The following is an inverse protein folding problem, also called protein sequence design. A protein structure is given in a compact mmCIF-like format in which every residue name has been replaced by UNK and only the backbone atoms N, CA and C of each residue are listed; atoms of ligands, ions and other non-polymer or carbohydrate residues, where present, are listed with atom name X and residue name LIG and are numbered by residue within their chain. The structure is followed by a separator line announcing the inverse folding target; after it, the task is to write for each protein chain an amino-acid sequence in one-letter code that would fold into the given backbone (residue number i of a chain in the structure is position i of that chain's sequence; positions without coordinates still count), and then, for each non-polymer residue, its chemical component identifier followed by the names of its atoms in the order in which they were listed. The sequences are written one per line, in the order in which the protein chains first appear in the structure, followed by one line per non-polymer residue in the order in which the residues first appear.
data_IF_721666018874
#
_entry.id   IF_721666018874
#
_cell.length_a   1.000
_cell.length_b   1.000
_cell.length_c   1.000
_cell.angle_alpha   90.00
_cell.angle_beta   90.00
_cell.angle_gamma   90.00
#
_symmetry.space_group_name_H-M   'P 1'
#
loop_
_entity.id
_entity.type
_entity.pdbx_description
1 polymer ?
#
# COMPACT_ATOMS: atom_id res chain seq x y z
N UNK A 1 13.04 -2.09 23.96
CA UNK A 1 12.93 -2.08 22.23
C UNK A 1 11.94 -1.65 21.58
N UNK A 2 11.65 -1.10 20.44
CA UNK A 2 10.83 -0.06 20.15
C UNK A 2 10.41 -1.08 18.72
N UNK A 3 8.99 -1.74 18.80
CA UNK A 3 8.92 -2.34 17.69
C UNK A 3 7.90 -1.83 16.74
N UNK A 4 7.93 -2.20 15.38
CA UNK A 4 6.80 -1.97 14.30
C UNK A 4 6.36 -2.84 13.56
N UNK A 5 4.75 -2.50 13.42
CA UNK A 5 4.23 -3.90 12.09
C UNK A 5 3.56 -2.69 10.96
N UNK A 6 4.31 -2.88 10.06
CA UNK A 6 4.38 -2.49 8.98
C UNK A 6 3.51 -3.21 7.99
N UNK A 7 2.09 -2.45 7.92
CA UNK A 7 0.98 -2.63 6.68
C UNK A 7 1.72 -2.66 5.58
N UNK A 8 1.55 -4.14 4.68
CA UNK A 8 2.40 -3.50 3.61
C UNK A 8 1.93 -4.38 2.49
N UNK A 9 1.69 -3.83 1.55
CA UNK A 9 1.05 -3.49 0.28
C UNK A 9 2.34 -4.28 -0.78
N UNK A 10 3.61 -3.82 -0.84
CA UNK A 10 4.63 -4.08 -1.82
C UNK A 10 4.55 -2.72 -2.69
N UNK A 11 3.44 -2.12 -2.73
CA UNK A 11 3.29 -0.69 -3.51
C UNK A 11 4.51 0.53 -3.09
N UNK A 12 4.31 1.19 -3.96
CA UNK A 12 5.66 2.42 -3.45
C UNK A 12 5.79 3.28 -2.47
N UNK A 13 4.40 3.28 -1.41
CA UNK A 13 3.98 3.92 -0.24
C UNK A 13 4.12 3.07 0.80
N UNK A 14 3.79 1.75 0.67
CA UNK A 14 4.24 0.60 1.21
C UNK A 14 5.73 0.07 1.57
N UNK A 15 6.47 0.38 0.80
CA UNK A 15 7.69 0.63 0.50
C UNK A 15 8.48 1.98 1.32
N UNK A 16 8.14 2.93 1.35
CA UNK A 16 8.39 4.55 2.03
C UNK A 16 8.30 4.14 3.35
N UNK A 17 7.35 3.90 3.59
CA UNK A 17 6.62 2.96 5.08
C UNK A 17 7.70 2.58 5.81
N UNK A 18 8.24 1.17 5.33
CA UNK A 18 8.88 0.27 5.78
C UNK A 18 10.77 0.86 5.84
N UNK A 19 10.78 1.48 4.78
CA UNK A 19 12.26 2.45 4.83
C UNK A 19 12.02 3.44 5.97
N UNK A 20 11.00 3.71 6.33
CA UNK A 20 10.54 5.25 7.37
C UNK A 20 10.97 4.33 8.55
N UNK A 21 10.25 3.23 8.67
CA UNK A 21 10.31 2.22 10.01
C UNK A 21 11.61 1.64 10.66
N UNK A 22 12.41 1.05 9.49
CA UNK A 22 13.64 0.90 9.68
C UNK A 22 14.69 1.81 10.06
N UNK A 23 14.37 2.91 10.14
CA UNK A 23 15.46 4.24 10.78
C UNK A 23 14.91 4.28 12.00
N UNK A 24 13.55 4.21 12.81
CA UNK A 24 13.28 4.58 13.93
C UNK A 24 12.58 3.55 14.77
N UNK A 25 12.71 2.13 14.17
CA UNK A 25 12.60 1.30 15.02
C UNK A 25 13.62 0.14 15.45
N UNK A 26 13.66 -0.35 16.34
CA UNK A 26 14.67 -1.61 16.95
C UNK A 26 14.44 -3.26 15.90
N UNK A 27 12.92 -3.04 15.78
CA UNK A 27 12.32 -4.06 15.49
C UNK A 27 11.37 -4.05 14.47
N UNK A 28 11.56 -4.41 12.91
CA UNK A 28 10.46 -3.67 11.98
C UNK A 28 9.81 -5.52 11.95
N UNK A 29 8.56 -5.95 11.58
CA UNK A 29 7.79 -6.80 10.59
C UNK A 29 7.20 -6.54 9.56
N UNK A 30 6.61 -6.97 9.11
CA UNK A 30 5.79 -6.97 7.57
C UNK A 30 4.65 -7.78 7.96
N UNK A 31 3.12 -6.99 7.54
CA UNK A 31 2.25 -7.68 7.91
C UNK A 31 1.28 -7.02 6.47
N UNK A 32 1.03 -7.98 5.46
CA UNK A 32 0.02 -8.36 4.24
C UNK A 32 -1.00 -8.96 4.45
N UNK A 33 -1.87 -8.66 3.41
CA UNK A 33 -3.17 -9.01 3.22
C UNK A 33 -3.51 -9.38 2.07
N UNK A 34 -3.95 -10.77 1.92
CA UNK A 34 -4.54 -11.12 0.68
C UNK A 34 -6.11 -11.61 0.96
N UNK A 35 -6.84 -10.89 0.08
CA UNK A 35 -8.36 -10.43 -0.08
C UNK A 35 -9.52 -10.96 -1.19
N UNK A 36 -8.53 -11.81 -2.17
CA UNK A 36 -8.77 -12.27 -3.28
C UNK A 36 -9.20 -11.63 -4.79
N UNK A 37 -8.35 -10.43 -4.40
CA UNK A 37 -8.12 -9.74 -5.63
C UNK A 37 -6.97 -9.85 -7.04
N UNK A 38 -6.70 -9.51 -7.73
CA UNK A 38 -5.49 -9.58 -8.35
C UNK A 38 -4.39 -9.24 -8.23
N UNK A 39 -4.29 -8.55 -7.21
CA UNK A 39 -2.91 -7.81 -6.52
C UNK A 39 -2.11 -8.88 -5.41
N UNK A 40 -3.26 -10.00 -4.77
CA UNK A 40 -2.98 -11.04 -4.08
C UNK A 40 -2.11 -11.64 -4.13
N UNK A 41 -1.23 -12.67 -5.63
CA UNK A 41 0.20 -12.65 -6.39
C UNK A 41 1.24 -11.81 -5.63
N UNK A 42 0.69 -10.35 -6.52
CA UNK A 42 2.08 -9.42 -6.56
C UNK A 42 2.30 -9.12 -4.94
N UNK A 43 1.24 -8.70 -3.74
CA UNK A 43 1.44 -8.57 -2.51
C UNK A 43 2.40 -9.87 -1.55
N UNK A 44 2.06 -11.29 -2.31
CA UNK A 44 2.82 -12.20 -1.74
C UNK A 44 4.17 -12.16 -2.09
N UNK A 45 4.54 -11.55 -3.55
CA UNK A 45 5.76 -11.69 -3.86
C UNK A 45 6.69 -10.74 -3.33
N UNK A 46 6.10 -9.64 -3.46
CA UNK A 46 7.06 -8.04 -3.20
C UNK A 46 6.84 -8.27 -1.06
N UNK A 47 6.03 -8.78 -0.98
CA UNK A 47 6.20 -8.90 1.06
C UNK A 47 7.72 -9.79 1.13
N UNK A 48 7.22 -10.84 0.11
CA UNK A 48 8.63 -11.87 0.60
C UNK A 48 10.15 -11.22 0.12
N UNK A 49 9.60 -10.34 -1.01
CA UNK A 49 10.90 -10.16 -1.58
C UNK A 49 12.02 -8.96 -0.80
N UNK A 50 10.42 -7.83 -0.13
CA UNK A 50 11.35 -7.39 0.87
C UNK A 50 12.11 -7.82 2.36
N UNK A 51 10.62 -8.86 2.95
CA UNK A 51 11.24 -9.28 4.23
C UNK A 51 12.93 -10.32 3.93
N UNK A 52 13.01 -10.90 2.62
CA UNK A 52 14.74 -11.06 2.59
C UNK A 52 15.28 -10.45 2.65
N UNK A 53 15.05 -9.05 1.86
CA UNK A 53 16.47 -8.21 1.99
C UNK A 53 16.43 -7.89 3.09
N UNK A 54 15.46 -6.92 3.74
CA UNK A 54 16.07 -6.70 5.32
C UNK A 54 16.04 -7.97 6.54
N UNK A 55 16.02 -9.53 5.95
CA UNK A 55 16.33 -10.07 7.23
C UNK A 55 14.79 -9.69 8.14
N UNK A 56 13.55 -9.67 7.72
CA UNK A 56 12.65 -9.42 8.98
C UNK A 56 12.04 -10.41 8.84
N UNK A 57 11.35 -10.24 9.83
CA UNK A 57 9.74 -11.22 10.15
C UNK A 57 8.34 -10.53 8.88
N UNK A 58 8.04 -12.02 8.51
CA UNK A 58 6.36 -11.14 7.66
C UNK A 58 5.78 -11.90 8.00
N UNK A 59 4.48 -11.99 7.95
CA UNK A 59 3.07 -12.46 8.14
C UNK A 59 2.27 -12.28 7.04
N UNK A 60 1.80 -12.99 6.65
CA UNK A 60 0.55 -12.89 5.52
C UNK A 60 -0.92 -13.64 5.63
N UNK A 61 -1.89 -12.59 6.28
CA UNK A 61 -3.57 -13.04 5.96
C UNK A 61 -4.17 -12.92 5.07
N UNK A 62 -4.97 -14.29 4.70
CA UNK A 62 -5.86 -14.01 3.74
C UNK A 62 -6.98 -14.20 4.27
N UNK A 63 -8.16 -13.35 3.64
CA UNK A 63 -9.43 -12.75 4.22
C UNK A 63 -10.32 -12.59 2.62
N UNK A 64 -10.30 -14.09 2.10
CA UNK A 64 -11.16 -14.96 1.09
C UNK A 64 -12.43 -14.14 0.85
N UNK A 65 -13.03 -13.80 1.97
CA UNK A 65 -14.78 -13.06 2.57
C UNK A 65 -14.97 -11.80 1.92
N UNK A 66 -13.72 -10.97 2.34
CA UNK A 66 -13.55 -9.48 1.20
C UNK A 66 -14.11 -9.71 0.23
N UNK A 67 -13.50 -10.93 -1.04
CA UNK A 67 -14.70 -10.41 -2.30
C UNK A 67 -15.80 -10.69 -2.58
N UNK A 68 -16.47 -11.45 -1.12
CA UNK A 68 -17.70 -11.91 -1.10
C UNK A 68 -18.57 -10.32 -1.48
N UNK A 69 -17.95 -9.21 -0.19
CA UNK A 69 -18.49 -7.52 0.07
C UNK A 69 -17.89 -7.00 -0.72
N UNK A 70 -17.00 -7.09 -1.77
CA UNK A 70 -16.87 -6.75 -2.92
C UNK A 70 -17.56 -6.85 -4.07
N UNK A 71 -17.95 -7.64 -4.35
CA UNK A 71 -18.91 -8.29 -5.56
C UNK A 71 -20.77 -8.28 -5.31
N UNK A 72 -20.95 -7.80 -3.93
CA UNK A 72 -21.87 -7.37 -3.47
C UNK A 72 -22.05 -5.81 -3.90
N UNK A 73 -20.77 -5.20 -3.14
CA UNK A 73 -20.51 -3.59 -3.42
C UNK A 73 -20.49 -3.17 -5.17
N UNK A 74 -20.80 -3.83 -5.88
CA UNK A 74 -20.20 -3.74 -7.44
C UNK A 74 -19.02 -3.51 -8.27
N UNK A 75 -18.04 -3.79 -7.23
CA UNK A 75 -16.04 -3.56 -7.01
C UNK A 75 -15.76 -3.97 -8.23
N UNK A 76 -15.18 -3.69 -9.39
CA UNK A 76 -14.65 -4.35 -10.55
C UNK A 76 -13.21 -5.25 -10.29
N UNK A 77 -12.72 -5.52 -8.95
CA UNK A 77 -11.39 -6.08 -8.51
C UNK A 77 -11.44 -7.41 -8.85
N UNK A 78 -12.62 -7.66 -8.77
CA UNK A 78 -12.33 -9.29 -9.01
C UNK A 78 -13.32 -9.74 -10.25
N UNK A 79 -13.31 -9.38 -11.21
CA UNK A 79 -13.97 -8.96 -12.82
C UNK A 79 -12.76 -8.80 -13.78
N UNK A 80 -13.12 -9.16 -15.13
CA UNK A 80 -12.14 -9.56 -16.02
C UNK A 80 -10.90 -8.19 -15.91
N UNK A 81 -9.69 -8.48 -16.89
CA UNK A 81 -8.61 -7.03 -17.15
C UNK A 81 -9.23 -6.51 -17.46
N UNK A 82 -10.00 -6.68 -18.74
CA UNK A 82 -10.37 -5.59 -20.14
C UNK A 82 -11.28 -4.46 -19.27
N UNK A 83 -12.16 -4.68 -18.27
CA UNK A 83 -12.52 -3.85 -17.56
C UNK A 83 -12.06 -2.70 -16.28
N UNK A 84 -10.64 -2.51 -15.90
CA UNK A 84 -10.30 -1.96 -15.11
C UNK A 84 -9.88 -0.68 -15.78
N UNK A 85 -9.85 0.25 -15.14
CA UNK A 85 -9.82 1.89 -16.56
C UNK A 85 -8.28 2.32 -17.05
N UNK A 86 -8.40 2.73 -17.82
CA UNK A 86 -7.53 2.43 -18.75
C UNK A 86 -7.22 4.01 -19.33
N UNK A 87 -6.45 5.22 -18.56
CA UNK A 87 -6.66 6.38 -19.12
C UNK A 87 -5.22 6.24 -19.87
N UNK A 88 -6.12 6.94 -21.20
CA UNK A 88 -4.73 7.12 -22.52
C UNK A 88 -4.30 8.32 -22.44
N UNK A 89 -3.93 8.79 -21.43
CA UNK A 89 -3.41 10.64 -21.09
C UNK A 89 -3.44 11.12 -19.87
N UNK A 90 -2.41 11.60 -19.83
CA UNK A 90 -2.13 12.13 -18.25
C UNK A 90 -3.16 12.92 -17.73
N UNK A 91 -3.35 13.75 -18.44
CA UNK A 91 -4.60 15.30 -18.25
C UNK A 91 -5.86 14.57 -17.59
N UNK A 92 -6.02 13.10 -17.29
CA UNK A 92 -7.25 12.55 -17.02
C UNK A 92 -6.87 12.12 -15.31
N UNK A 93 -5.84 12.13 -14.89
CA UNK A 93 -5.67 11.49 -13.91
C UNK A 93 -5.65 13.29 -12.50
N UNK A 94 -5.65 14.34 -12.80
CA UNK A 94 -6.14 15.49 -12.28
C UNK A 94 -7.43 16.01 -12.10
N UNK A 95 -8.58 15.03 -13.15
CA UNK A 95 -9.86 15.63 -13.14
C UNK A 95 -10.45 14.66 -11.74
N UNK A 96 -11.55 15.26 -11.05
CA UNK A 96 -11.69 14.76 -9.66
C UNK A 96 -12.71 13.63 -9.72
N UNK A 97 -13.38 14.17 -11.10
CA UNK A 97 -15.25 13.03 -11.15
C UNK A 97 -14.49 12.08 -11.59
N UNK A 98 -13.56 11.99 -12.42
CA UNK A 98 -13.01 11.07 -13.20
C UNK A 98 -12.41 10.07 -12.26
N UNK A 99 -11.62 10.64 -11.49
CA UNK A 99 -10.94 9.58 -10.68
C UNK A 99 -11.45 9.54 -9.56
N UNK A 100 -12.58 9.84 -8.74
CA UNK A 100 -13.90 9.49 -8.20
C UNK A 100 -14.34 8.05 -8.49
N UNK A 101 -14.61 8.39 -10.11
CA UNK A 101 -15.42 7.16 -10.62
C UNK A 101 -14.57 6.03 -10.50
N UNK A 102 -12.84 6.36 -11.18
CA UNK A 102 -12.18 5.23 -11.04
C UNK A 102 -12.17 4.47 -10.00
N UNK A 103 -11.83 5.06 -8.65
CA UNK A 103 -11.48 4.86 -7.49
C UNK A 103 -13.00 3.90 -7.34
N UNK A 104 -13.91 3.98 -7.65
CA UNK A 104 -15.36 3.30 -7.43
C UNK A 104 -14.95 1.82 -7.64
N UNK A 105 -14.24 2.05 -9.07
CA UNK A 105 -13.93 0.43 -9.43
C UNK A 105 -13.18 -0.35 -8.99
N UNK A 106 -12.43 0.16 -7.95
CA UNK A 106 -11.12 -0.39 -7.21
C UNK A 106 -11.47 -0.40 -5.96
N UNK A 107 -12.68 -0.02 -5.29
CA UNK A 107 -12.78 0.26 -3.79
C UNK A 107 -12.99 -1.29 -3.38
N UNK A 108 -12.54 -2.10 -2.30
CA UNK A 108 -13.25 -2.66 -1.28
C UNK A 108 -13.49 -2.38 0.34
N UNK A 109 -14.91 -2.82 -0.03
CA UNK A 109 -15.70 -2.01 1.05
C UNK A 109 -14.69 -1.58 2.63
N UNK A 110 -14.99 -0.90 3.30
CA UNK A 110 -14.09 -0.99 4.83
C UNK A 110 -12.65 -1.73 4.72
N UNK A 111 -11.90 -2.15 3.86
CA UNK A 111 -10.38 -2.72 4.42
C UNK A 111 -9.81 -2.22 5.05
N UNK A 112 -9.17 -1.14 4.89
CA UNK A 112 -8.60 -0.20 5.98
C UNK A 112 -9.09 -0.52 7.45
N UNK A 113 -10.00 -0.28 7.27
CA UNK A 113 -10.98 -0.19 8.56
C UNK A 113 -10.56 -1.56 9.45
N UNK A 114 -10.67 -3.20 8.81
CA UNK A 114 -10.51 -4.18 9.28
C UNK A 114 -8.94 -4.74 9.02
N UNK A 115 -8.30 -3.97 8.05
CA UNK A 115 -6.77 -4.15 8.14
C UNK A 115 -6.42 -3.81 9.30
N UNK A 116 -6.52 -2.47 9.71
CA UNK A 116 -5.84 -1.81 10.74
C UNK A 116 -6.54 -2.44 12.06
N UNK A 117 -7.55 -3.14 12.31
CA UNK A 117 -8.48 -3.78 13.61
C UNK A 117 -7.53 -4.76 13.12
N UNK A 118 -7.06 -5.83 12.33
CA UNK A 118 -6.16 -7.08 12.70
C UNK A 118 -5.34 -6.83 13.07
N UNK A 119 -4.26 -5.75 12.26
CA UNK A 119 -2.76 -5.20 13.00
C UNK A 119 -2.82 -4.80 14.35
N UNK A 120 -4.27 -4.00 14.80
CA UNK A 120 -4.43 -3.89 16.36
C UNK A 120 -3.93 -5.16 17.37
N UNK A 121 -5.00 -6.29 16.95
CA UNK A 121 -4.84 -7.42 17.57
C UNK A 121 -3.71 -7.98 17.45
N UNK A 122 -3.10 -7.94 16.33
CA UNK A 122 -1.49 -8.48 16.60
C UNK A 122 -0.46 -7.95 17.00
N UNK A 123 -0.53 -6.70 17.24
CA UNK A 123 0.44 -5.87 17.85
C UNK A 123 -0.34 -5.57 19.92
N UNK A 124 -1.43 -5.86 20.13
CA UNK A 124 -1.99 -5.80 21.79
C UNK A 124 -1.47 -7.46 22.24
N UNK A 125 -1.26 -8.97 21.03
CA UNK A 125 -0.98 -9.71 21.76
C UNK A 125 0.94 -9.57 21.60
N UNK A 126 1.45 -8.87 21.62
CA UNK A 126 2.89 -9.02 22.10
C UNK A 126 3.03 -8.33 23.29
N UNK A 127 4.31 -8.72 24.27
CA UNK A 127 4.43 -7.81 25.53
C UNK A 127 4.98 -6.87 25.36
N UNK A 128 5.53 -5.98 24.50
CA UNK A 128 5.74 -4.94 24.00
C UNK A 128 4.60 -3.59 23.02
N UNK A 129 5.02 -2.58 23.58
CA UNK A 129 4.37 -1.36 22.75
C UNK A 129 5.10 -1.59 21.61
N UNK A 130 4.12 -1.49 20.42
CA UNK A 130 4.20 -2.19 18.64
C UNK A 130 3.39 -0.68 18.21
N UNK A 131 4.16 -0.30 17.22
CA UNK A 131 3.54 1.05 16.35
C UNK A 131 2.71 -0.30 15.12
N UNK A 132 1.67 0.13 14.83
CA UNK A 132 1.18 0.21 13.31
C UNK A 132 1.48 1.32 12.38
N UNK A 133 2.63 0.70 11.41
CA UNK A 133 3.05 1.51 10.19
C UNK A 133 2.58 1.40 8.98
N UNK A 134 1.53 2.46 8.90
CA UNK A 134 0.31 2.64 7.81
C UNK A 134 0.68 3.65 6.72
N UNK A 135 -0.01 3.19 5.58
CA UNK A 135 0.86 3.79 4.11
C UNK A 135 -0.22 4.21 3.50
N UNK A 136 -0.88 5.60 4.37
CA UNK A 136 -1.78 6.47 3.78
C UNK A 136 -1.12 7.93 3.57
N UNK A 137 -1.53 8.84 2.47
CA UNK A 137 -1.22 10.02 1.54
C UNK A 137 -2.04 10.66 1.42
N UNK A 138 -1.80 11.93 0.84
CA UNK A 138 -2.78 13.13 0.75
C UNK A 138 -3.71 12.41 -0.46
N UNK A 139 -3.19 12.24 -1.76
CA UNK A 139 -4.19 11.56 -2.52
C UNK A 139 -5.00 10.88 -2.85
N UNK A 140 -4.41 9.76 -1.58
CA UNK A 140 -5.36 8.77 -1.54
C UNK A 140 -6.67 8.96 -0.03
N UNK A 141 -6.15 10.50 0.32
CA UNK A 141 -7.18 10.49 1.26
C UNK A 141 -8.53 11.54 0.86
N UNK A 142 -7.92 12.26 -0.64
CA UNK A 142 -8.85 12.96 -1.62
C UNK A 142 -9.85 11.95 -1.90
N UNK A 143 -9.65 10.51 -2.30
CA UNK A 143 -10.11 9.62 -3.02
C UNK A 143 -10.91 9.09 -2.00
N UNK A 144 -10.24 8.30 -1.12
CA UNK A 144 -10.81 7.21 -0.31
C UNK A 144 -11.19 8.14 1.46
N UNK A 145 -12.09 7.53 2.24
CA UNK A 145 -12.33 8.14 3.38
C UNK A 145 -11.50 7.73 4.49
N UNK A 146 -10.75 6.12 4.31
CA UNK A 146 -10.24 5.06 4.93
C UNK A 146 -8.74 5.29 4.60
N UNK A 147 -8.32 6.49 4.28
CA UNK A 147 -6.93 6.82 4.27
C UNK A 147 -6.81 7.80 4.80
N UNK A 148 -7.58 9.12 5.29
CA UNK A 148 -7.79 10.62 5.92
C UNK A 148 -6.60 10.71 7.73
N UNK A 149 -6.54 11.90 7.64
CA UNK A 149 -6.03 11.69 8.95
C UNK A 149 -7.20 11.56 9.68
N UNK A 150 -8.34 12.27 9.78
CA UNK A 150 -9.34 11.71 10.69
C UNK A 150 -9.55 10.53 11.03
N UNK A 151 -9.75 9.76 9.59
CA UNK A 151 -9.77 7.64 9.93
C UNK A 151 -8.82 7.70 10.81
N UNK A 152 -7.73 7.96 10.71
CA UNK A 152 -6.31 7.66 11.76
C UNK A 152 -6.45 7.91 12.88
N UNK A 153 -6.89 8.91 13.16
CA UNK A 153 -6.72 9.83 14.38
C UNK A 153 -8.13 8.92 15.62
N UNK A 154 -9.17 8.36 14.71
CA UNK A 154 -10.43 7.98 15.36
C UNK A 154 -9.86 6.36 15.45
N UNK A 155 -9.37 5.48 14.86
CA UNK A 155 -9.11 4.15 14.70
C UNK A 155 -8.07 4.13 16.36
N UNK A 156 -6.95 5.51 15.94
CA UNK A 156 -6.06 5.24 17.58
C UNK A 156 -7.13 5.20 18.99
N UNK A 157 -7.87 6.41 18.72
CA UNK A 157 -8.86 6.19 19.50
C UNK A 157 -9.76 5.36 20.04
N UNK A 158 -10.08 4.32 19.17
CA UNK A 158 -11.05 3.32 19.39
C UNK A 158 -9.68 2.32 19.84
N UNK A 159 -8.69 2.28 19.00
CA UNK A 159 -7.33 1.32 20.10
C UNK A 159 -7.21 1.20 21.30
N UNK A 160 -7.38 2.77 21.70
CA UNK A 160 -7.04 3.20 22.94
C UNK A 160 -8.05 2.39 24.01
N UNK A 161 -9.31 2.16 23.27
CA UNK A 161 -10.05 1.69 24.22
C UNK A 161 -10.68 -0.08 24.37
N UNK A 162 -10.02 -0.68 23.09
CA UNK A 162 -9.90 -1.85 22.85
C UNK A 162 -8.95 -2.62 22.55
N UNK A 163 -7.51 -2.39 22.71
CA UNK A 163 -6.56 -2.87 23.53
C UNK A 163 -5.78 -2.71 24.51
N UNK A 164 -5.08 -4.11 25.34
CA UNK A 164 -4.91 -3.44 26.64
C UNK A 164 -3.10 -2.84 26.86
N UNK A 165 -2.70 -3.48 26.06
CA UNK A 165 -1.46 -2.79 25.51
C UNK A 165 -1.70 -1.29 24.53
N UNK A 166 -0.43 -0.44 24.47
CA UNK A 166 -0.13 0.77 24.05
C UNK A 166 0.00 0.11 22.64
N UNK A 167 -1.27 0.49 21.55
CA UNK A 167 -1.08 0.32 20.45
C UNK A 167 -1.34 2.07 19.93
N UNK A 168 -0.50 1.93 18.71
CA UNK A 168 -0.60 3.31 17.98
C UNK A 168 -0.37 3.10 16.27
N UNK A 169 -1.87 4.03 15.35
CA UNK A 169 -1.12 4.06 14.20
C UNK A 169 -0.70 4.53 13.85
N UNK A 170 0.87 4.74 13.12
CA UNK A 170 1.82 5.89 12.68
C UNK A 170 1.47 5.94 11.53
N UNK A 171 1.10 7.28 10.71
CA UNK A 171 0.94 6.95 9.00
C UNK A 171 2.08 8.44 8.88
N UNK A 172 3.24 8.22 8.45
CA UNK A 172 4.22 9.21 8.28
C UNK A 172 4.35 9.40 6.96
N UNK A 173 3.43 9.65 6.16
CA UNK A 173 2.86 10.21 4.94
C UNK A 173 2.21 10.84 4.35
N UNK A 174 1.27 11.18 5.76
CA UNK A 174 0.00 11.26 5.65
C UNK A 174 -0.34 12.63 5.03
N UNK A 175 0.43 13.44 5.08
CA UNK A 175 0.32 14.63 4.51
C UNK A 175 1.11 14.87 3.29
N UNK A 176 2.29 13.72 2.76
CA UNK A 176 3.03 13.95 1.67
C UNK A 176 1.96 13.46 0.36
N UNK A 177 2.65 14.08 -0.70
CA UNK A 177 2.34 13.79 -2.01
C UNK A 177 3.22 12.77 -2.49
N UNK A 178 3.01 12.33 -3.96
CA UNK A 178 3.44 10.75 -4.37
C UNK A 178 5.10 11.19 -4.81
N UNK A 179 5.31 12.87 -4.69
CA UNK A 179 6.61 13.39 -5.30
C UNK A 179 7.71 13.33 -3.94
N UNK A 180 6.77 14.00 -2.84
CA UNK A 180 7.42 13.71 -1.22
C UNK A 180 7.91 11.95 -1.37
N UNK A 181 6.99 11.40 -1.73
CA UNK A 181 7.15 10.04 -1.58
C UNK A 181 8.32 9.35 -2.34
N UNK A 182 8.29 9.82 -3.19
CA UNK A 182 9.91 9.24 -4.38
C UNK A 182 11.06 9.82 -4.00
N UNK A 183 10.80 11.03 -3.86
CA UNK A 183 12.43 12.11 -3.00
C UNK A 183 12.77 10.91 -1.56
N UNK A 184 11.91 10.59 -1.01
CA UNK A 184 12.14 10.20 0.57
C UNK A 184 12.45 9.01 -0.25
N UNK A 185 11.53 7.90 -1.11
CA UNK A 185 12.92 6.73 -1.13
C UNK A 185 14.35 6.49 -2.03
N UNK A 186 14.37 8.06 -2.87
CA UNK A 186 15.79 8.11 -3.37
C UNK A 186 16.51 8.49 -1.98
N UNK A 187 16.43 9.51 -1.72
CA UNK A 187 17.12 9.64 -0.53
C UNK A 187 17.89 8.34 0.20
N UNK A 188 17.04 7.83 0.61
CA UNK A 188 16.87 6.36 1.31
C UNK A 188 18.00 5.50 0.34
N UNK A 189 17.83 5.33 -0.83
CA UNK A 189 18.39 4.35 -1.41
C UNK A 189 17.52 3.49 -1.85
N UNK A 190 16.44 3.56 -1.68
CA UNK A 190 15.63 2.53 -1.92
C UNK A 190 15.09 1.63 -3.05
N UNK A 191 15.06 -0.05 -2.69
CA UNK A 191 15.21 -0.53 -3.72
C UNK A 191 13.57 -0.20 -4.24
N UNK A 192 13.10 0.64 -4.70
CA UNK A 192 11.97 0.69 -5.16
C UNK A 192 11.43 0.48 -6.65
N UNK A 193 12.65 -0.28 -7.35
CA UNK A 193 12.35 -1.16 -8.25
C UNK A 193 11.84 -2.76 -8.17
N UNK A 194 12.18 -3.13 -7.12
CA UNK A 194 11.34 -4.51 -6.46
C UNK A 194 9.36 -4.20 -5.79
N UNK A 195 9.41 -2.96 -5.84
CA UNK A 195 7.83 -2.41 -5.20
C UNK A 195 7.08 -2.83 -6.61
N UNK A 196 5.84 -2.65 -6.56
CA UNK A 196 4.88 -3.03 -8.02
C UNK A 196 3.62 -2.12 -7.40
N UNK A 197 2.71 -1.29 -8.14
CA UNK A 197 1.72 -0.42 -8.19
C UNK A 197 0.84 -1.13 -9.11
N UNK A 198 1.36 -1.92 -10.07
CA UNK A 198 0.96 -2.49 -11.53
C UNK A 198 -0.05 -3.07 -11.40
N UNK A 199 -1.86 -2.61 -11.72
CA UNK A 199 -3.01 -3.25 -11.77
C UNK A 199 -2.56 -4.75 -12.39
N UNK A 200 -1.66 -4.75 -13.63
CA UNK A 200 -1.94 -5.81 -14.84
C UNK A 200 0.12 -6.33 -14.97
N UNK A 201 0.99 -6.58 -13.90
CA UNK A 201 1.58 -7.37 -14.16
C UNK A 201 1.74 -7.90 -15.07
N UNK A 202 3.18 -7.98 -15.97
CA UNK A 202 3.21 -8.54 -17.28
C UNK A 202 4.34 -10.13 -17.38
N UNK A 203 4.91 -9.72 -15.55
CA UNK A 203 5.22 -10.75 -15.28
C UNK A 203 6.97 -10.45 -14.46
N UNK A 204 8.05 -11.20 -14.11
CA UNK A 204 8.85 -10.84 -13.37
C UNK A 204 10.39 -11.25 -13.65
N UNK A 205 11.40 -10.72 -13.32
CA UNK A 205 12.25 -10.78 -13.87
C UNK A 205 13.40 -12.01 -13.02
N UNK A 206 14.22 -12.73 -13.14
CA UNK A 206 14.83 -13.79 -12.84
C UNK A 206 15.55 -13.31 -11.17
N UNK A 207 15.70 -12.21 -10.87
CA UNK A 207 15.72 -11.31 -9.49
C UNK A 207 15.21 -10.66 -8.98
N UNK A 208 13.52 -11.36 -9.04
CA UNK A 208 12.19 -10.68 -8.43
C UNK A 208 11.84 -9.45 -8.25
N UNK A 209 12.39 -8.59 -9.87
CA UNK A 209 11.89 -7.45 -10.00
C UNK A 209 10.45 -7.85 -10.80
N UNK A 210 9.15 -6.62 -10.70
CA UNK A 210 7.98 -6.82 -11.25
C UNK A 210 7.97 -5.85 -12.72
N UNK A 211 7.09 -6.11 -13.28
CA UNK A 211 7.55 -6.09 -15.06
C UNK A 211 6.29 -5.38 -15.04
N UNK A 212 5.65 -4.22 -15.17
CA UNK A 212 4.58 -3.18 -15.23
C UNK A 212 4.06 -2.84 -16.62
N UNK A 213 3.08 -3.35 -16.70
CA UNK A 213 2.37 -2.86 -17.73
C UNK A 213 2.66 -1.27 -18.83
N UNK A 214 2.60 -0.38 -17.69
CA UNK A 214 3.39 1.14 -18.17
C UNK A 214 2.28 1.90 -18.64
N UNK A 215 1.32 1.20 -19.00
CA UNK A 215 -0.79 1.85 -19.40
C UNK A 215 -1.53 1.76 -18.04
N UNK A 216 -1.41 1.08 -16.84
CA UNK A 216 -2.61 1.53 -16.44
C UNK A 216 -2.75 2.35 -15.62
N UNK A 217 -3.86 2.85 -15.08
CA UNK A 217 -3.64 4.73 -13.98
C UNK A 217 -2.41 3.83 -12.83
N UNK A 218 -2.36 3.48 -12.46
CA UNK A 218 -1.29 2.83 -11.60
C UNK A 218 0.23 3.30 -11.80
N UNK A 219 0.24 2.60 -13.35
CA UNK A 219 1.53 2.95 -13.82
C UNK A 219 1.78 4.54 -14.38
N UNK A 220 0.53 5.11 -14.59
CA UNK A 220 0.93 6.04 -15.03
C UNK A 220 1.05 7.54 -13.81
N UNK A 221 0.33 6.97 -12.82
CA UNK A 221 0.39 7.68 -11.32
C UNK A 221 1.72 7.54 -10.59
N UNK A 222 2.83 6.38 -10.88
CA UNK A 222 3.93 5.97 -11.04
C UNK A 222 4.86 6.61 -11.62
N UNK A 223 4.81 6.58 -12.95
CA UNK A 223 5.88 7.52 -14.00
C UNK A 223 5.47 8.85 -13.34
N UNK A 224 4.06 9.35 -13.27
CA UNK A 224 4.25 11.15 -13.05
C UNK A 224 4.95 11.27 -12.01
N UNK A 225 4.81 10.66 -10.64
CA UNK A 225 5.46 10.57 -9.63
C UNK A 225 6.91 11.18 -9.26
N UNK A 226 7.29 10.07 -10.16
CA UNK A 226 9.23 9.93 -10.51
C UNK A 226 9.44 11.35 -11.30
N UNK A 227 8.55 11.56 -12.61
CA UNK A 227 8.75 12.07 -13.19
C UNK A 227 8.62 14.38 -13.07
N UNK A 228 8.08 14.57 -11.61
CA UNK A 228 7.78 15.11 -10.65
C UNK A 228 8.73 15.33 -10.00
N UNK A 229 8.97 14.47 -9.60
CA UNK A 229 10.39 14.42 -8.56
C UNK A 229 11.79 14.28 -8.88
N UNK A 230 11.63 14.26 -10.42
CA UNK A 230 13.15 14.41 -11.69
C UNK A 230 14.50 13.61 -10.91
N UNK A 231 13.20 12.03 -10.61
CA UNK A 231 14.00 10.69 -9.85
C UNK A 231 14.12 10.07 -11.18
N UNK A 232 14.89 9.08 -11.68
CA UNK A 232 14.90 7.95 -12.63
C UNK A 232 13.93 7.26 -11.93
N UNK A 233 12.84 6.46 -13.05
CA UNK A 233 12.26 5.67 -12.71
C UNK A 233 12.76 4.14 -13.04
N UNK A 234 13.39 3.72 -11.85
CA UNK A 234 13.89 2.34 -12.53
C UNK A 234 13.10 1.05 -12.80
N UNK A 235 12.00 1.20 -12.50
CA UNK A 235 10.64 0.57 -12.87
C UNK A 235 10.62 -0.38 -14.30
N UNK A 236 10.89 -1.68 -14.35
CA UNK A 236 10.64 -2.19 -15.48
C UNK A 236 9.46 -1.92 -16.52
N UNK A 237 9.13 -1.70 -17.66
CA UNK A 237 7.84 -1.54 -18.16
C UNK A 237 7.77 -2.31 -19.27
N UNK A 238 6.21 -2.93 -20.06
CA UNK A 238 6.57 -4.11 -20.83
C UNK A 238 6.94 -3.50 -21.82
N UNK A 239 6.58 -2.03 -22.17
CA UNK A 239 6.55 -1.53 -23.44
C UNK A 239 4.88 -1.66 -24.74
#
# INVERSE_FOLDING_TARGET
MKKAIVLFSGGLDSTACLYWALEKYDSVSLLSFLYGSKEDEVIERTNKTFADFFSIESKIISLPFLKEFTAKAGSNLSQSVEELPEFKEFEKLDDKDITIDSAKKVWVPGRNLLFLSIAASAADSEKNTVDIIFGANIEEGETFPDNTKDFVERMNAAMKLGCMNEVKVISPFIASDKKDIVLFLNEKSAKYEFSSSCYRLTGWTKDRRPIHCGKCESCLRRKRAFSNANIEDKTLYAE
#
